data_IF_636511000197
#
_entry.id   IF_636511000197
#
_cell.length_a   1.000
_cell.length_b   1.000
_cell.length_c   1.000
_cell.angle_alpha   90.00
_cell.angle_beta   90.00
_cell.angle_gamma   90.00
#
_symmetry.space_group_name_H-M   'P 1'
#
loop_
_entity.id
_entity.type
_entity.pdbx_description
1 polymer ?
#
# COMPACT_ATOMS: atom_id res chain seq x y z
N UNK A 1 0.11 10.49 -4.11
CA UNK A 1 -1.43 9.71 -3.05
C UNK A 1 -1.91 8.81 -3.30
N UNK A 2 -3.25 9.42 -3.81
CA UNK A 2 -4.21 8.53 -4.07
C UNK A 2 -3.46 7.52 -5.42
N UNK A 3 -3.17 7.63 -6.35
CA UNK A 3 -2.22 7.12 -7.73
C UNK A 3 -0.98 6.06 -6.82
N UNK A 4 -0.10 6.45 -6.27
CA UNK A 4 0.22 5.16 -5.19
C UNK A 4 -0.13 4.68 -4.33
N UNK A 5 -1.56 4.97 -3.92
CA UNK A 5 -2.29 4.00 -2.98
C UNK A 5 -2.53 3.00 -4.39
N UNK A 6 -2.93 3.63 -5.46
CA UNK A 6 -3.55 2.13 -6.26
C UNK A 6 -2.20 1.83 -6.56
N UNK A 7 -1.53 2.00 -7.05
CA UNK A 7 -0.47 1.20 -7.32
C UNK A 7 -0.01 -0.09 -6.45
N UNK A 8 0.22 0.71 -5.10
CA UNK A 8 0.55 -0.62 -4.12
C UNK A 8 -0.54 -1.43 -3.84
N UNK A 9 -2.34 -1.13 -3.68
CA UNK A 9 -3.11 -2.11 -3.67
C UNK A 9 -2.97 -2.99 -4.94
N UNK A 10 -2.93 -2.65 -6.15
CA UNK A 10 -2.28 -3.44 -7.51
C UNK A 10 -1.33 -4.19 -7.24
N UNK A 11 -0.38 -4.39 -6.74
CA UNK A 11 1.32 -4.89 -6.05
C UNK A 11 1.40 -6.86 -5.85
N UNK A 12 1.96 -6.98 -6.52
CA UNK A 12 2.65 -8.30 -5.97
C UNK A 12 2.79 -9.01 -5.10
N UNK A 13 2.77 -7.90 -4.00
CA UNK A 13 3.44 -8.31 -2.85
C UNK A 13 2.43 -8.61 -2.04
N UNK A 14 3.14 -8.92 -0.75
CA UNK A 14 2.30 -9.96 -0.35
C UNK A 14 1.78 -8.80 0.92
N UNK A 15 0.34 -9.31 0.86
CA UNK A 15 -0.54 -7.78 1.99
C UNK A 15 0.18 -7.85 3.27
N UNK A 16 0.45 -9.12 4.06
CA UNK A 16 1.21 -8.90 4.93
C UNK A 16 2.80 -7.85 5.28
N UNK A 17 3.01 -7.90 4.31
CA UNK A 17 4.35 -7.66 4.31
C UNK A 17 3.46 -6.00 4.25
N UNK A 18 3.14 -5.62 3.60
CA UNK A 18 2.87 -4.15 3.30
C UNK A 18 2.15 -3.45 3.89
N UNK A 19 1.38 -4.41 4.98
CA UNK A 19 0.68 -3.87 6.34
C UNK A 19 1.45 -3.42 7.15
N UNK A 20 2.68 -4.70 7.67
CA UNK A 20 3.39 -4.16 8.62
C UNK A 20 4.45 -2.62 8.20
N UNK A 21 4.81 -2.47 6.66
CA UNK A 21 5.74 -1.11 6.42
C UNK A 21 4.60 0.01 7.05
N UNK A 22 2.91 -0.05 6.39
CA UNK A 22 2.06 1.14 6.77
C UNK A 22 1.86 1.03 7.79
N UNK A 23 2.26 0.23 9.18
CA UNK A 23 1.91 0.19 9.99
C UNK A 23 0.08 0.49 10.13
N UNK A 24 -0.37 -0.64 9.65
CA UNK A 24 -1.94 -0.89 9.56
C UNK A 24 -2.12 -2.52 9.73
N UNK A 25 -3.40 -2.50 10.17
CA UNK A 25 -4.06 -3.81 10.33
C UNK A 25 -3.46 -4.61 9.19
N UNK A 26 -3.88 -5.99 8.91
CA UNK A 26 -3.84 -6.42 7.59
C UNK A 26 -5.11 -6.94 6.77
N UNK A 27 -6.19 -6.91 7.73
CA UNK A 27 -7.46 -6.88 7.51
C UNK A 27 -7.77 -5.60 6.50
N UNK A 28 -7.40 -4.66 7.60
CA UNK A 28 -7.70 -3.05 6.88
C UNK A 28 -6.91 -3.26 4.90
N UNK A 29 -6.18 -3.70 5.16
CA UNK A 29 -5.11 -3.57 3.94
C UNK A 29 -6.51 -4.36 2.55
N UNK A 30 -6.31 -5.86 3.32
CA UNK A 30 -7.59 -6.51 2.69
C UNK A 30 -8.63 -5.72 1.98
N UNK A 31 -9.34 -5.25 2.68
CA UNK A 31 -10.58 -4.73 2.67
C UNK A 31 -10.16 -3.28 1.65
N UNK A 32 -9.28 -2.46 1.74
CA UNK A 32 -8.81 -1.76 0.13
C UNK A 32 -8.54 -2.34 -0.74
N UNK A 33 -7.61 -3.03 -0.39
CA UNK A 33 -7.35 -3.90 -1.71
C UNK A 33 -8.01 -5.10 -2.47
N UNK A 34 -9.39 -5.62 -1.62
CA UNK A 34 -10.54 -6.45 -2.46
C UNK A 34 -11.84 -5.82 -2.75
N UNK A 35 -11.55 -4.12 -2.46
CA UNK A 35 -12.26 -3.16 -2.78
C UNK A 35 -13.52 -3.00 -1.88
N UNK A 36 -13.44 -3.50 -1.29
CA UNK A 36 -14.52 -3.32 0.39
C UNK A 36 -14.74 -1.69 0.89
N UNK A 37 -13.21 -1.46 0.54
CA UNK A 37 -13.20 -0.26 1.15
C UNK A 37 -12.94 0.71 0.01
N UNK A 38 -13.04 1.67 0.06
CA UNK A 38 -12.91 2.70 -1.35
C UNK A 38 -12.00 3.63 -0.65
N UNK A 39 -10.70 3.36 -1.73
CA UNK A 39 -9.23 4.00 -0.96
C UNK A 39 -9.73 5.84 -1.40
N UNK A 40 -10.14 5.99 -2.14
CA UNK A 40 -10.62 7.72 -3.11
C UNK A 40 -11.54 8.27 -1.34
N UNK A 41 -12.11 7.45 -0.62
CA UNK A 41 -12.73 7.81 0.57
C UNK A 41 -11.95 7.76 1.92
N UNK A 42 -10.36 7.15 1.49
CA UNK A 42 -9.86 7.19 2.97
C UNK A 42 -9.36 8.50 3.41
N UNK A 43 -8.88 8.39 5.08
CA UNK A 43 -8.46 9.82 5.44
C UNK A 43 -7.24 9.84 5.08
N UNK A 44 -6.98 11.00 5.04
CA UNK A 44 -5.29 11.79 4.84
C UNK A 44 -4.56 10.55 5.26
N UNK A 45 -4.43 10.35 6.73
CA UNK A 45 -3.47 9.45 7.21
C UNK A 45 -3.32 8.18 7.06
N UNK A 46 -4.81 7.42 6.26
CA UNK A 46 -4.23 6.52 5.42
C UNK A 46 -3.77 6.53 4.24
N UNK A 47 -3.59 7.65 3.53
CA UNK A 47 -3.14 7.51 2.40
C UNK A 47 -1.66 8.33 2.70
N UNK A 48 -1.23 9.05 3.89
CA UNK A 48 0.30 8.71 4.28
C UNK A 48 0.88 7.77 4.56
N UNK A 49 -0.29 6.33 5.01
CA UNK A 49 0.81 5.47 5.14
C UNK A 49 0.70 4.22 3.72
N UNK A 50 -0.07 4.22 2.61
CA UNK A 50 0.14 3.96 1.52
C UNK A 50 1.17 4.48 0.87
N UNK A 51 1.40 6.48 0.88
CA UNK A 51 2.62 6.56 0.37
C UNK A 51 3.81 5.85 0.89
N UNK A 52 3.98 5.74 2.08
CA UNK A 52 5.41 5.14 2.54
C UNK A 52 5.32 3.77 2.06
N UNK A 53 4.38 2.33 1.55
CA UNK A 53 4.38 1.87 1.39
C UNK A 53 5.05 1.57 -0.18
N UNK A 54 4.10 2.72 -0.80
CA UNK A 54 4.72 3.01 -2.22
C UNK A 54 6.44 3.47 -2.37
N UNK A 55 6.78 4.43 -1.57
CA UNK A 55 8.13 4.54 -1.77
C UNK A 55 9.15 3.37 -1.08
N UNK A 56 8.92 2.30 -0.18
CA UNK A 56 9.18 0.87 -0.18
C UNK A 56 9.47 0.11 -1.52
N UNK A 57 8.27 -0.13 -2.16
CA UNK A 57 8.28 -0.48 -3.60
C UNK A 57 9.28 -0.19 -4.74
N UNK A 58 9.33 1.29 -4.88
CA UNK A 58 10.28 1.63 -5.74
C UNK A 58 11.53 1.24 -5.11
N UNK A 59 11.96 1.22 -3.95
CA UNK A 59 13.43 0.80 -3.39
C UNK A 59 14.08 -0.56 -3.85
N UNK A 60 12.76 -1.64 -3.25
CA UNK A 60 12.54 -2.81 -3.59
C UNK A 60 13.06 -3.13 -5.41
N UNK A 61 12.25 -2.54 -5.42
CA UNK A 61 12.23 -2.83 -7.68
C UNK A 61 14.01 -2.61 -7.77
N UNK A 62 14.58 -1.25 -7.55
CA UNK A 62 15.93 -0.63 -7.45
C UNK A 62 17.00 -1.66 -7.44
N UNK A 63 16.54 -2.51 -5.99
CA UNK A 63 17.76 -3.83 -5.68
C UNK A 63 17.54 -4.93 -6.74
N UNK A 64 16.38 -5.15 -7.14
CA UNK A 64 16.31 -6.27 -7.86
C UNK A 64 16.82 -6.02 -9.48
N UNK A 65 16.97 -4.66 -10.01
CA UNK A 65 17.67 -4.32 -11.13
C UNK A 65 19.32 -4.32 -11.15
N UNK A 66 19.93 -4.49 -10.28
CA UNK A 66 21.37 -4.39 -9.93
C UNK A 66 21.89 -6.17 -9.60
#
# INVERSE_FOLDING_TARGET
>A
MLAHANEVLMSSLKGTELAKIMNMNVNQFYDYRNGSKKIEKARLETLIKFEKAYVYMLDKQKRTID
#
